data_IF_854827505514
#
_entry.id   IF_854827505514
#
_cell.length_a   1.000
_cell.length_b   1.000
_cell.length_c   1.000
_cell.angle_alpha   90.00
_cell.angle_beta   90.00
_cell.angle_gamma   90.00
#
_symmetry.space_group_name_H-M   'P 1'
#
loop_
_entity.id
_entity.type
_entity.pdbx_description
1 polymer ?
#
# COMPACT_ATOMS: atom_id res chain seq x y z
N UNK A 1 -15.50 -6.80 18.51
CA UNK A 1 -14.52 -7.60 18.24
C UNK A 1 -13.02 -6.72 18.07
N UNK A 2 -11.80 -7.20 18.68
CA UNK A 2 -10.75 -6.41 18.70
C UNK A 2 -9.56 -6.54 17.85
N UNK A 3 -9.26 -5.38 17.21
CA UNK A 3 -8.12 -5.76 16.38
C UNK A 3 -6.59 -5.64 16.55
N UNK A 4 -5.87 -6.49 15.76
CA UNK A 4 -4.37 -6.25 16.37
C UNK A 4 -3.37 -6.26 15.06
N UNK A 5 -2.82 -4.80 14.86
CA UNK A 5 -2.08 -4.98 13.19
C UNK A 5 -0.71 -5.52 13.58
N UNK A 6 0.02 -6.10 13.18
CA UNK A 6 1.35 -6.88 12.87
C UNK A 6 2.19 -6.48 11.78
N UNK A 7 1.96 -5.25 10.78
CA UNK A 7 2.46 -4.89 9.79
C UNK A 7 1.84 -4.15 9.29
N UNK A 8 1.60 -2.61 8.14
CA UNK A 8 0.81 -1.64 7.93
C UNK A 8 1.57 -1.87 6.29
N UNK A 9 2.03 -2.33 5.49
CA UNK A 9 2.69 -2.32 4.28
C UNK A 9 1.83 -1.42 3.57
N UNK A 10 0.44 -0.95 3.08
CA UNK A 10 -0.05 -0.21 2.77
C UNK A 10 0.32 1.33 2.50
N UNK A 11 -0.53 1.58 4.25
CA UNK A 11 0.28 2.74 5.17
C UNK A 11 1.66 3.55 5.17
N UNK A 12 2.94 2.04 4.31
CA UNK A 12 4.12 2.57 4.99
C UNK A 12 4.38 2.89 3.58
N UNK A 13 3.65 2.27 2.84
CA UNK A 13 4.15 2.71 1.20
C UNK A 13 3.34 4.01 0.73
N UNK A 14 2.16 4.45 1.32
CA UNK A 14 2.26 5.90 1.09
C UNK A 14 2.33 6.60 1.62
N UNK A 15 2.60 6.34 2.82
CA UNK A 15 3.54 7.44 3.52
C UNK A 15 4.99 7.60 3.17
N UNK A 16 5.70 6.53 2.75
CA UNK A 16 7.32 7.40 2.12
C UNK A 16 7.27 7.85 0.63
N UNK A 17 5.81 7.34 -0.31
CA UNK A 17 5.80 8.32 -1.40
C UNK A 17 5.19 9.72 -0.97
N UNK A 18 4.12 10.19 -0.03
CA UNK A 18 3.95 11.22 0.13
C UNK A 18 5.47 12.18 0.92
N UNK A 19 6.12 11.18 1.61
CA UNK A 19 7.61 11.76 2.59
C UNK A 19 8.37 12.63 0.95
N UNK A 20 8.61 11.21 0.60
CA UNK A 20 9.33 12.20 -1.22
C UNK A 20 8.99 13.15 -1.79
N UNK A 21 7.76 13.06 -2.37
CA UNK A 21 7.11 14.35 -2.84
C UNK A 21 7.38 15.23 -2.13
N UNK A 22 6.81 15.58 -0.86
CA UNK A 22 7.40 16.67 0.03
C UNK A 22 8.98 16.95 0.11
N UNK A 23 9.85 16.32 0.23
CA UNK A 23 11.68 16.57 -0.18
C UNK A 23 11.95 17.16 -1.35
N UNK A 24 11.07 16.38 -2.51
CA UNK A 24 11.51 16.94 -3.59
C UNK A 24 10.72 18.48 -3.69
N UNK A 25 9.62 18.37 -2.98
CA UNK A 25 9.03 20.01 -3.42
C UNK A 25 10.44 20.78 -2.26
N UNK A 26 10.74 20.54 -0.84
CA UNK A 26 11.59 21.60 -0.43
C UNK A 26 12.67 21.59 -0.94
N UNK A 27 13.50 20.73 -1.45
CA UNK A 27 14.52 20.56 -2.33
C UNK A 27 14.54 21.84 -3.57
N UNK A 28 13.21 21.76 -4.21
CA UNK A 28 12.60 22.83 -5.25
C UNK A 28 12.59 24.08 -4.64
N UNK A 29 11.84 24.55 -3.43
CA UNK A 29 11.51 25.11 -3.20
C UNK A 29 12.93 25.95 -2.33
N UNK A 30 13.89 24.86 -1.91
CA UNK A 30 15.19 25.53 -1.74
C UNK A 30 15.98 26.38 -2.77
N UNK A 31 15.98 25.67 -3.65
CA UNK A 31 16.24 26.20 -4.93
C UNK A 31 15.92 27.65 -6.08
N UNK A 32 14.89 27.84 -5.30
CA UNK A 32 13.63 29.09 -5.74
C UNK A 32 14.12 29.94 -5.01
N UNK A 33 14.47 30.06 -3.51
CA UNK A 33 14.35 31.03 -3.24
C UNK A 33 15.87 31.33 -3.05
N UNK A 34 16.95 30.57 -3.05
CA UNK A 34 18.16 30.92 -3.30
C UNK A 34 18.32 31.92 -5.03
N UNK A 35 17.66 31.32 -5.96
CA UNK A 35 17.62 32.27 -7.24
C UNK A 35 16.81 33.72 -7.24
N UNK A 36 15.82 33.73 -6.32
CA UNK A 36 15.16 34.25 -5.74
C UNK A 36 16.15 35.80 -5.08
N UNK A 37 16.82 35.28 -3.80
CA UNK A 37 17.71 36.02 -3.61
C UNK A 37 19.11 36.09 -4.15
N UNK A 38 19.30 35.72 -5.00
CA UNK A 38 20.59 35.86 -6.30
C UNK A 38 19.96 37.19 -7.06
N UNK A 39 18.77 36.96 -7.25
CA UNK A 39 18.38 38.19 -8.34
C UNK A 39 18.20 39.34 -7.45
N UNK A 40 17.70 39.07 -6.12
CA UNK A 40 17.42 40.36 -5.88
C UNK A 40 18.95 41.40 -5.57
N UNK A 41 20.31 40.35 -4.88
CA UNK A 41 21.09 40.53 -4.65
C UNK A 41 22.03 41.42 -6.42
N UNK A 42 21.69 40.58 -7.44
CA UNK A 42 22.34 41.15 -8.79
C UNK A 42 21.41 42.55 -9.09
N UNK A 43 19.69 42.38 -8.96
CA UNK A 43 19.17 43.77 -8.80
C UNK A 43 19.51 45.04 -8.13
N UNK A 44 19.61 44.72 -6.42
CA UNK A 44 20.69 45.38 -6.10
C UNK A 44 21.74 46.26 -6.30
N UNK A 45 22.54 45.22 -6.89
CA UNK A 45 24.59 45.63 -6.94
C UNK A 45 23.90 46.90 -8.04
N UNK A 46 23.34 46.24 -9.10
CA UNK A 46 23.35 46.93 -10.59
C UNK A 46 22.63 48.60 -10.60
N UNK A 47 21.93 48.72 -9.00
CA UNK A 47 21.18 50.05 -9.25
C UNK A 47 22.24 50.75 -8.01
N UNK A 48 23.13 49.82 -7.46
CA UNK A 48 24.46 50.55 -6.64
C UNK A 48 25.31 51.23 -7.22
N UNK A 49 25.89 50.46 -7.85
CA UNK A 49 26.76 50.36 -9.33
C UNK A 49 26.49 52.45 -10.00
N UNK A 50 25.20 52.28 -10.15
CA UNK A 50 24.91 53.02 -11.06
C UNK A 50 25.03 54.49 -10.68
N UNK A 51 24.43 54.33 -9.07
CA UNK A 51 24.13 55.53 -8.31
C UNK A 51 25.94 55.75 -8.00
N UNK A 52 27.09 54.93 -8.05
CA UNK A 52 28.33 55.37 -7.36
C UNK A 52 28.74 56.24 -8.40
N UNK A 53 28.74 56.10 -9.93
CA UNK A 53 29.37 56.42 -11.41
C UNK A 53 28.07 57.66 -10.95
N UNK A 54 26.80 57.88 -11.03
CA UNK A 54 26.44 59.53 -11.22
C UNK A 54 27.11 60.27 -10.16
N UNK A 55 27.41 59.69 -8.41
CA UNK A 55 28.09 60.49 -7.76
C UNK A 55 29.29 61.20 -7.96
N UNK A 56 30.00 60.06 -8.85
CA UNK A 56 31.68 60.21 -9.22
C UNK A 56 31.23 61.31 -10.27
N UNK A 57 30.40 62.13 -11.15
CA UNK A 57 30.27 62.64 -12.01
C UNK A 57 30.45 62.68 -13.49
N UNK A 58 30.27 60.55 -13.32
CA UNK A 58 30.86 59.95 -14.99
C UNK A 58 29.67 59.36 -15.52
N UNK A 59 29.16 60.44 -16.06
CA UNK A 59 27.39 60.32 -16.92
C UNK A 59 27.40 59.43 -17.83
N UNK A 60 28.27 59.34 -18.92
CA UNK A 60 28.88 58.11 -20.01
C UNK A 60 28.65 56.85 -19.44
N UNK A 61 29.28 56.22 -18.22
CA UNK A 61 29.31 55.08 -17.53
C UNK A 61 28.10 54.81 -17.23
N UNK A 62 27.13 55.72 -16.18
CA UNK A 62 25.95 56.20 -16.23
C UNK A 62 25.29 55.79 -17.09
N UNK A 63 25.03 56.06 -17.93
CA UNK A 63 24.21 55.93 -19.31
C UNK A 63 24.08 54.63 -19.70
N UNK A 64 25.59 54.10 -19.89
CA UNK A 64 25.37 52.44 -20.14
C UNK A 64 25.44 51.81 -19.23
N UNK A 65 25.40 51.67 -17.94
CA UNK A 65 24.77 50.78 -16.64
C UNK A 65 23.10 50.67 -16.81
N UNK A 66 22.69 51.45 -17.78
CA UNK A 66 20.68 51.32 -18.39
C UNK A 66 20.81 50.07 -18.76
N UNK A 67 21.90 49.37 -19.98
CA UNK A 67 21.76 48.41 -20.38
C UNK A 67 21.62 46.72 -19.85
N UNK A 68 22.60 46.61 -18.91
CA UNK A 68 22.43 45.74 -17.72
C UNK A 68 21.38 45.87 -16.85
N UNK A 69 20.19 46.70 -16.78
CA UNK A 69 19.46 46.91 -15.86
C UNK A 69 17.76 46.50 -16.41
N UNK A 70 17.94 47.20 -17.50
CA UNK A 70 16.74 46.69 -18.55
C UNK A 70 17.08 44.91 -18.98
N UNK A 71 18.44 44.47 -18.93
CA UNK A 71 18.38 43.37 -19.54
C UNK A 71 17.98 41.91 -18.21
N UNK A 72 18.06 42.82 -17.23
CA UNK A 72 18.10 42.20 -15.82
C UNK A 72 16.41 42.42 -15.42
N UNK A 73 16.09 43.11 -16.01
CA UNK A 73 14.51 43.80 -15.59
C UNK A 73 13.53 42.69 -16.67
N UNK A 74 13.90 42.46 -18.17
CA UNK A 74 13.76 41.47 -19.04
C UNK A 74 13.69 40.30 -18.85
N UNK A 75 14.98 40.03 -18.25
CA UNK A 75 15.03 38.23 -17.87
C UNK A 75 13.89 37.59 -17.11
N UNK A 76 12.95 37.07 -17.18
CA UNK A 76 12.40 36.40 -16.39
C UNK A 76 12.50 36.13 -14.88
N UNK A 77 11.11 35.86 -13.74
CA UNK A 77 11.29 35.40 -12.55
C UNK A 77 11.65 34.42 -12.38
N UNK A 78 11.90 33.97 -11.79
CA UNK A 78 12.62 32.37 -11.12
C UNK A 78 10.86 31.82 -10.94
N UNK A 79 10.75 30.73 -11.53
CA UNK A 79 9.25 30.21 -11.19
C UNK A 79 8.90 29.60 -10.07
N UNK A 80 8.42 29.85 -9.18
CA UNK A 80 7.37 29.06 -8.27
C UNK A 80 7.28 27.66 -8.36
N UNK A 81 7.89 26.49 -7.79
CA UNK A 81 7.75 25.44 -7.40
C UNK A 81 6.24 25.17 -6.98
N UNK A 82 5.90 24.02 -7.72
CA UNK A 82 4.48 23.65 -7.56
C UNK A 82 4.67 22.08 -7.12
N UNK A 83 3.70 21.60 -5.50
CA UNK A 83 4.00 20.65 -5.23
C UNK A 83 3.25 19.73 -6.15
N UNK A 84 3.89 18.17 -6.82
CA UNK A 84 3.04 17.72 -7.82
C UNK A 84 2.39 16.64 -7.39
N UNK A 85 1.14 16.68 -7.84
CA UNK A 85 0.04 15.56 -7.70
C UNK A 85 0.38 14.14 -6.91
N UNK A 86 -0.35 14.11 -6.77
CA UNK A 86 -0.14 12.17 -5.90
C UNK A 86 -0.15 11.66 -7.20
N UNK A 87 1.16 10.47 -7.32
CA UNK A 87 1.33 9.79 -8.11
C UNK A 87 0.08 8.43 -8.38
N UNK A 88 -0.07 7.92 -9.80
CA UNK A 88 -0.74 6.87 -9.90
C UNK A 88 -0.65 5.77 -8.66
N UNK A 89 0.55 5.45 -8.24
CA UNK A 89 0.79 4.57 -7.58
C UNK A 89 0.67 4.83 -6.12
N UNK A 90 0.44 5.93 -5.23
CA UNK A 90 -0.15 6.53 -4.47
C UNK A 90 -1.28 6.23 -4.16
N UNK A 91 -1.95 6.60 -5.44
CA UNK A 91 -3.68 6.48 -5.16
C UNK A 91 -4.15 5.20 -5.22
N UNK A 92 -3.34 4.26 -5.86
CA UNK A 92 -3.21 2.47 -6.14
C UNK A 92 -3.17 2.22 -4.31
N UNK A 93 -2.18 2.63 -3.78
CA UNK A 93 -2.33 2.42 -2.94
C UNK A 93 -2.64 3.33 -1.44
N UNK A 94 -3.46 4.53 -1.78
CA UNK A 94 -4.44 4.59 -0.73
C UNK A 94 -5.50 4.06 -1.46
N UNK A 95 -6.27 3.65 -2.00
CA UNK A 95 -7.23 3.00 -3.01
C UNK A 95 -6.82 1.66 -2.09
N UNK A 96 -6.13 1.06 -1.88
CA UNK A 96 -6.26 -0.41 -1.62
C UNK A 96 -6.13 0.06 -0.05
N UNK A 97 -5.39 0.61 0.72
CA UNK A 97 -5.63 0.95 2.00
C UNK A 97 -7.24 1.02 2.45
N UNK A 98 -7.83 1.91 1.46
CA UNK A 98 -9.59 2.28 1.63
C UNK A 98 -10.59 1.18 1.68
N UNK A 99 -10.24 0.24 0.80
CA UNK A 99 -10.66 -1.02 0.73
C UNK A 99 -10.52 -1.81 1.58
N UNK A 100 -9.11 -2.18 2.68
CA UNK A 100 -8.97 -2.97 3.58
C UNK A 100 -9.89 -2.23 4.74
N UNK A 101 -10.00 -1.28 4.60
CA UNK A 101 -10.20 -0.10 6.38
C UNK A 101 -12.00 -0.56 6.11
N UNK A 102 -12.74 -0.30 5.11
CA UNK A 102 -13.71 -0.76 4.67
C UNK A 102 -14.35 -2.23 4.90
N UNK A 103 -13.20 -3.13 4.96
CA UNK A 103 -13.60 -4.43 5.06
C UNK A 103 -13.40 -4.53 6.77
N UNK A 104 -12.25 -3.93 7.78
CA UNK A 104 -11.93 -3.92 9.16
C UNK A 104 -13.74 -3.24 9.63
N UNK A 105 -14.10 -2.41 9.01
CA UNK A 105 -15.45 -1.71 9.52
C UNK A 105 -16.50 -2.79 9.78
N UNK A 106 -16.63 -3.71 8.27
CA UNK A 106 -17.89 -4.53 8.25
C UNK A 106 -17.68 -5.52 9.22
N UNK A 107 -16.11 -5.44 9.03
CA UNK A 107 -15.99 -7.19 10.29
C UNK A 107 -16.12 -6.67 11.30
N UNK A 108 -16.27 -5.29 12.03
CA UNK A 108 -16.20 -4.88 13.34
C UNK A 108 -17.77 -5.07 13.71
N UNK A 109 -19.08 -4.94 12.96
CA UNK A 109 -20.10 -4.83 13.13
C UNK A 109 -21.21 -6.20 12.65
N UNK A 110 -20.16 -7.42 12.15
CA UNK A 110 -20.89 -8.26 11.74
C UNK A 110 -20.31 -9.29 13.22
N UNK A 111 -19.26 -9.21 13.65
CA UNK A 111 -18.70 -10.21 14.70
C UNK A 111 -18.69 -9.62 16.30
N UNK A 112 -18.35 -10.27 17.19
CA UNK A 112 -18.77 -9.56 18.55
C UNK A 112 -17.12 -9.56 19.02
N UNK A 113 -17.28 -8.66 19.98
CA UNK A 113 -16.08 -9.00 21.04
C UNK A 113 -14.93 -10.06 21.63
N UNK A 114 -15.75 -11.67 20.91
CA UNK A 114 -15.05 -12.73 20.99
C UNK A 114 -13.90 -13.01 19.76
N UNK A 115 -14.37 -12.21 19.06
CA UNK A 115 -13.10 -12.35 18.02
C UNK A 115 -12.17 -11.09 17.70
N UNK A 116 -10.99 -12.07 17.36
CA UNK A 116 -9.72 -10.56 17.22
C UNK A 116 -9.32 -10.93 15.45
N UNK A 117 -8.93 -9.64 14.85
CA UNK A 117 -9.00 -9.45 14.16
C UNK A 117 -7.63 -9.31 14.18
N UNK A 118 -6.63 -9.87 13.56
CA UNK A 118 -4.95 -9.72 12.97
C UNK A 118 -4.95 -9.37 11.66
N UNK A 119 -4.00 -7.95 11.32
CA UNK A 119 -3.88 -7.55 10.16
C UNK A 119 -2.74 -7.28 9.46
N UNK A 120 -2.18 -7.52 8.08
CA UNK A 120 -0.88 -7.54 7.98
C UNK A 120 -0.25 -8.78 8.71
N UNK A 121 -0.77 -10.11 8.55
CA UNK A 121 0.15 -11.18 8.94
C UNK A 121 1.19 -11.42 7.67
N UNK A 122 2.25 -11.99 7.89
CA UNK A 122 3.23 -12.81 7.25
C UNK A 122 4.12 -13.31 7.20
N UNK A 123 4.20 -14.54 6.34
CA UNK A 123 5.26 -15.88 6.65
C UNK A 123 5.52 -15.78 4.88
N UNK A 124 6.49 -17.10 4.68
CA UNK A 124 7.25 -17.24 3.70
C UNK A 124 6.16 -17.73 2.33
N UNK A 125 4.99 -17.94 2.70
CA UNK A 125 4.08 -17.87 1.53
C UNK A 125 3.52 -16.43 1.31
N UNK A 126 3.73 -15.76 2.08
CA UNK A 126 3.04 -14.21 1.49
C UNK A 126 2.53 -13.45 2.53
N UNK A 127 1.59 -12.59 2.44
CA UNK A 127 1.23 -11.17 3.07
C UNK A 127 -0.32 -12.40 3.28
N UNK A 128 -1.18 -12.11 4.43
CA UNK A 128 -2.80 -12.35 4.76
C UNK A 128 -2.94 -10.89 5.31
N UNK A 129 -4.32 -10.55 4.43
CA UNK A 129 -4.53 -8.83 4.78
C UNK A 129 -5.25 -8.76 6.07
N UNK A 130 -5.99 -9.57 6.27
CA UNK A 130 -6.74 -9.64 7.72
C UNK A 130 -6.95 -11.32 8.34
N UNK A 131 -6.46 -11.39 9.02
CA UNK A 131 -6.83 -13.10 10.18
C UNK A 131 -7.88 -12.93 10.85
N UNK A 132 -9.09 -13.75 10.81
CA UNK A 132 -9.86 -13.49 11.82
C UNK A 132 -9.88 -14.97 12.85
N UNK A 133 -9.74 -14.67 13.86
CA UNK A 133 -9.15 -15.64 15.11
C UNK A 133 -10.48 -15.51 16.28
N UNK A 134 -11.47 -16.73 16.60
CA UNK A 134 -12.42 -17.06 17.45
C UNK A 134 -13.16 -18.13 17.82
N UNK A 135 -14.15 -18.06 18.80
CA UNK A 135 -14.62 -19.59 18.92
C UNK A 135 -14.79 -20.71 18.39
N UNK A 136 -15.38 -20.23 16.93
CA UNK A 136 -15.79 -21.46 16.41
C UNK A 136 -14.32 -21.95 15.38
N UNK A 137 -13.34 -21.39 15.32
CA UNK A 137 -12.42 -21.11 14.71
C UNK A 137 -11.19 -20.30 13.90
N UNK A 138 -10.61 -20.21 12.77
CA UNK A 138 -9.67 -19.29 12.11
C UNK A 138 -9.72 -19.33 10.94
N UNK A 139 -10.07 -17.56 10.18
CA UNK A 139 -10.05 -17.28 9.02
C UNK A 139 -9.15 -16.26 8.04
N UNK A 140 -8.76 -17.07 7.39
CA UNK A 140 -7.56 -15.65 6.83
C UNK A 140 -8.59 -15.21 5.25
N UNK A 141 -8.24 -14.15 4.94
CA UNK A 141 -8.83 -13.07 4.22
C UNK A 141 -7.64 -12.67 3.51
N UNK A 142 -8.05 -12.12 2.28
CA UNK A 142 -7.18 -11.75 0.75
C UNK A 142 -8.45 -10.66 0.59
N UNK A 143 -7.78 -9.26 0.06
CA UNK A 143 -9.38 -7.87 0.12
C UNK A 143 -8.20 -7.78 -0.83
N UNK A 144 -8.73 -7.38 -2.21
CA UNK A 144 -9.23 -7.23 -3.25
C UNK A 144 -10.10 -5.50 -3.68
N UNK A 145 -9.22 -4.40 -3.83
CA UNK A 145 -9.97 -2.79 -4.10
C UNK A 145 -10.33 -3.46 -5.73
N UNK A 146 -10.89 -3.98 -6.49
CA UNK A 146 -11.13 -4.05 -8.05
C UNK A 146 -12.60 -3.88 -8.37
N UNK A 147 -12.59 -2.61 -9.19
CA UNK A 147 -13.78 -2.26 -10.05
C UNK A 147 -13.67 -3.02 -11.28
N UNK A 148 -15.38 -3.72 -10.86
CA UNK A 148 -15.99 -4.74 -12.45
C UNK A 148 -16.50 -5.48 -11.86
N UNK A 149 -16.48 -6.10 -12.71
CA UNK A 149 -17.03 -7.61 -13.04
C UNK A 149 -16.20 -8.89 -12.67
N UNK A 150 -15.72 -9.00 -12.00
CA UNK A 150 -14.81 -10.18 -11.44
C UNK A 150 -15.19 -11.64 -11.69
N UNK A 151 -14.42 -12.45 -12.22
CA UNK A 151 -14.90 -13.91 -12.51
C UNK A 151 -13.27 -14.52 -11.87
N UNK A 152 -13.22 -16.23 -11.91
CA UNK A 152 -12.37 -16.75 -11.82
C UNK A 152 -12.85 -18.47 -12.04
N UNK A 153 -11.16 -18.82 -12.66
CA UNK A 153 -11.34 -20.07 -12.75
C UNK A 153 -10.29 -20.99 -12.10
N UNK A 154 -10.76 -21.68 -10.84
CA UNK A 154 -9.48 -21.74 -9.87
C UNK A 154 -9.14 -20.56 -9.20
N UNK A 155 -7.42 -20.64 -9.48
CA UNK A 155 -6.31 -19.73 -8.83
C UNK A 155 -6.08 -18.26 -9.81
N UNK A 156 -6.93 -18.44 -11.33
CA UNK A 156 -6.87 -17.79 -12.01
C UNK A 156 -7.98 -16.73 -11.94
N UNK A 157 -7.97 -15.62 -12.22
CA UNK A 157 -8.99 -14.32 -11.68
C UNK A 157 -8.68 -12.99 -12.47
N UNK A 158 -10.00 -12.57 -13.28
CA UNK A 158 -9.53 -11.76 -14.12
C UNK A 158 -11.10 -10.88 -13.99
N UNK A 159 -11.06 -9.35 -14.67
CA UNK A 159 -11.87 -8.69 -14.75
C UNK A 159 -12.05 -8.04 -15.65
N UNK A 160 -13.37 -7.95 -16.02
CA UNK A 160 -14.54 -6.57 -16.91
C UNK A 160 -14.77 -5.31 -16.38
N UNK A 161 -14.02 -4.47 -17.36
CA UNK A 161 -14.43 -3.06 -16.13
C UNK A 161 -15.38 -2.34 -17.36
N UNK A 162 -16.87 -1.84 -16.62
CA UNK A 162 -17.72 -1.06 -16.97
C UNK A 162 -17.24 0.69 -16.68
N UNK A 163 -18.04 1.44 -18.14
CA UNK A 163 -18.10 2.39 -17.07
C UNK A 163 -19.32 2.89 -16.69
N UNK A 164 -19.72 4.26 -16.33
CA UNK A 164 -20.67 4.68 -15.56
C UNK A 164 -21.95 4.61 -16.36
N UNK A 165 -22.03 4.86 -17.83
CA UNK A 165 -23.19 3.98 -18.67
C UNK A 165 -23.24 3.07 -18.58
N UNK A 166 -22.71 1.68 -18.20
CA UNK A 166 -22.24 0.75 -18.64
C UNK A 166 -21.80 -0.29 -19.88
N UNK A 167 -20.91 0.41 -20.19
CA UNK A 167 -20.14 0.21 -21.68
C UNK A 167 -18.82 -0.37 -21.44
N UNK A 168 -18.76 -2.03 -21.37
CA UNK A 168 -17.10 -2.46 -21.37
C UNK A 168 -15.92 -1.75 -22.00
N UNK A 169 -15.43 -1.18 -20.68
CA UNK A 169 -14.23 -0.57 -21.71
C UNK A 169 -12.81 -1.13 -21.58
N UNK A 170 -12.74 -2.19 -20.79
CA UNK A 170 -11.74 -3.03 -20.46
C UNK A 170 -12.38 -4.68 -20.74
N UNK A 171 -11.20 -5.60 -20.94
CA UNK A 171 -12.07 -6.59 -21.13
C UNK A 171 -10.93 -7.65 -20.55
N UNK A 172 -11.56 -9.02 -20.26
CA UNK A 172 -10.04 -10.06 -19.15
C UNK A 172 -8.60 -9.53 -18.43
N UNK A 173 -8.83 -8.38 -18.37
CA UNK A 173 -8.14 -7.95 -17.52
C UNK A 173 -7.31 -8.79 -16.15
N UNK A 174 -6.28 -9.62 -16.49
CA UNK A 174 -6.24 -10.11 -15.10
C UNK A 174 -6.50 -9.54 -13.41
N UNK A 175 -6.00 -10.28 -12.80
CA UNK A 175 -6.23 -9.96 -11.47
C UNK A 175 -5.21 -10.69 -10.80
N UNK A 176 -3.55 -10.48 -10.50
CA UNK A 176 -2.63 -11.27 -10.43
C UNK A 176 -1.85 -10.42 -9.43
N UNK A 177 -0.74 -11.02 -8.57
CA UNK A 177 0.77 -10.12 -7.95
C UNK A 177 1.52 -10.23 -9.04
N UNK A 178 2.91 -9.84 -8.71
CA UNK A 178 4.00 -9.92 -9.52
C UNK A 178 4.55 -10.85 -10.22
N UNK A 179 3.84 -11.97 -9.41
CA UNK A 179 4.59 -13.24 -9.03
C UNK A 179 3.56 -14.03 -10.30
N UNK A 180 2.88 -13.18 -10.68
CA UNK A 180 1.10 -14.12 -11.38
C UNK A 180 0.61 -14.81 -10.54
N UNK A 181 0.60 -14.86 -9.29
CA UNK A 181 -0.85 -15.61 -8.15
C UNK A 181 -1.89 -14.52 -7.97
N UNK A 182 -3.26 -15.27 -8.52
CA UNK A 182 -4.05 -14.66 -8.23
C UNK A 182 -4.56 -14.63 -6.75
N UNK A 183 -5.36 -14.05 -6.77
CA UNK A 183 -5.97 -13.78 -5.22
C UNK A 183 -6.16 -15.10 -4.08
N UNK A 184 -6.45 -15.97 -4.81
CA UNK A 184 -6.99 -17.44 -4.13
C UNK A 184 -5.87 -18.11 -4.17
N UNK A 185 -4.97 -18.20 -4.93
CA UNK A 185 -3.36 -18.51 -4.73
C UNK A 185 -2.71 -17.51 -3.65
N UNK A 186 -2.82 -16.24 -3.78
CA UNK A 186 -2.21 -15.89 -2.51
C UNK A 186 -2.16 -15.98 -0.98
N UNK A 187 -3.87 -16.14 -0.63
CA UNK A 187 -4.25 -16.52 0.58
C UNK A 187 -3.72 -18.14 0.77
N UNK A 188 -4.06 -18.71 -0.31
CA UNK A 188 -3.54 -19.94 -0.06
C UNK A 188 -2.10 -20.63 0.02
N UNK A 189 -1.82 -19.94 -0.29
CA UNK A 189 -0.06 -20.42 -0.38
C UNK A 189 0.33 -19.35 1.40
N UNK A 190 -0.01 -18.70 1.66
CA UNK A 190 0.34 -18.00 3.19
C UNK A 190 -0.78 -18.62 4.18
N UNK A 191 -1.88 -19.22 3.98
CA UNK A 191 -2.93 -19.95 5.08
C UNK A 191 -1.98 -21.18 5.25
N UNK A 192 -1.71 -22.06 4.55
CA UNK A 192 -1.60 -23.54 4.17
C UNK A 192 0.13 -23.34 5.56
N UNK A 193 0.88 -22.32 4.91
CA UNK A 193 2.01 -22.64 6.15
C UNK A 193 1.70 -22.05 7.67
N UNK A 194 0.96 -21.24 7.59
CA UNK A 194 -0.12 -21.07 8.79
C UNK A 194 -0.55 -22.38 9.45
N UNK A 195 -1.51 -22.84 8.78
CA UNK A 195 -2.05 -23.86 9.23
C UNK A 195 -0.97 -25.16 9.19
N UNK A 196 0.37 -25.63 8.81
CA UNK A 196 1.10 -25.99 8.66
C UNK A 196 1.56 -25.82 10.38
N UNK A 197 2.27 -24.71 10.71
CA UNK A 197 2.69 -24.44 11.45
C UNK A 197 1.95 -24.42 12.77
N UNK A 198 0.86 -24.14 12.93
CA UNK A 198 -0.26 -24.89 13.97
C UNK A 198 -0.36 -25.46 14.22
N UNK A 199 -0.54 -26.69 13.21
CA UNK A 199 -0.53 -28.16 13.37
C UNK A 199 0.86 -29.05 14.02
N UNK A 200 1.61 -27.93 13.46
CA UNK A 200 3.46 -28.94 14.13
C UNK A 200 3.48 -28.27 15.68
N UNK A 201 2.69 -27.58 15.63
CA UNK A 201 2.88 -26.85 17.89
C UNK A 201 1.39 -27.76 18.58
N UNK A 202 0.47 -29.07 17.98
CA UNK A 202 -0.56 -29.43 18.39
C UNK A 202 -1.86 -29.27 18.69
N UNK A 203 -2.19 -27.74 17.16
CA UNK A 203 -3.63 -27.09 17.16
C UNK A 203 -3.77 -27.91 16.22
N UNK A 204 -4.76 -28.51 15.83
CA UNK A 204 -5.22 -29.34 14.68
C UNK A 204 -6.45 -28.37 14.27
N UNK A 205 -6.21 -27.48 13.74
CA UNK A 205 -7.67 -26.70 13.02
C UNK A 205 -7.04 -26.76 11.64
N UNK A 206 -8.28 -26.20 10.83
CA UNK A 206 -8.32 -26.12 9.83
C UNK A 206 -8.44 -24.48 9.38
N UNK A 207 -7.20 -24.15 8.69
CA UNK A 207 -7.66 -22.27 8.21
C UNK A 207 -8.67 -21.73 7.27
N UNK A 208 -9.53 -21.65 7.25
CA UNK A 208 -10.87 -21.14 6.25
C UNK A 208 -10.22 -20.25 5.45
N UNK A 209 -10.69 -20.16 4.72
CA UNK A 209 -9.82 -18.70 3.49
C UNK A 209 -11.15 -17.97 2.83
N UNK A 210 -11.08 -16.92 2.87
CA UNK A 210 -11.61 -16.23 1.84
C UNK A 210 -11.23 -15.04 1.07
N UNK A 211 -11.60 -14.75 -0.02
CA UNK A 211 -11.64 -13.67 -1.07
C UNK A 211 -12.51 -12.23 -1.27
N UNK A 212 -12.01 -10.93 -0.89
CA UNK A 212 -13.41 -10.45 -0.67
C UNK A 212 -12.85 -9.22 -1.44
N UNK A 213 -13.90 -8.42 -2.52
CA UNK A 213 -13.66 -7.70 -3.17
C UNK A 213 -14.42 -6.36 -2.13
N UNK A 214 -13.77 -5.40 -2.26
CA UNK A 214 -14.25 -4.40 -1.45
C UNK A 214 -14.39 -2.68 -1.66
N UNK A 215 -14.50 -2.97 -3.71
CA UNK A 215 -15.15 -2.03 -4.32
C UNK A 215 -16.41 -1.92 -4.43
N UNK A 216 -17.46 -0.97 -4.07
CA UNK A 216 -18.60 -1.11 -4.34
C UNK A 216 -19.02 -1.24 -5.61
N UNK A 217 -18.53 -0.93 -6.82
CA UNK A 217 -18.85 -1.48 -8.37
C UNK A 217 -18.34 -2.80 -8.67
N UNK A 218 -17.49 -3.47 -7.61
CA UNK A 218 -16.88 -5.30 -7.44
C UNK A 218 -18.62 -5.72 -7.96
N UNK A 219 -18.78 -6.62 -8.75
CA UNK A 219 -19.42 -7.70 -8.97
C UNK A 219 -19.01 -8.99 -9.31
N UNK A 220 -19.48 -10.04 -8.68
CA UNK A 220 -19.41 -11.43 -9.30
C UNK A 220 -20.22 -12.02 -10.18
N UNK A 221 -19.55 -12.76 -10.85
CA UNK A 221 -20.16 -13.35 -12.13
C UNK A 221 -19.97 -15.02 -12.12
N UNK A 222 -19.05 -14.85 -13.35
CA UNK A 222 -18.50 -16.56 -13.10
C UNK A 222 -17.23 -17.38 -11.95
N UNK A 223 -17.81 -18.38 -11.38
CA UNK A 223 -16.74 -18.85 -10.54
C UNK A 223 -16.39 -20.57 -10.88
N UNK A 224 -15.87 -20.97 -10.84
CA UNK A 224 -15.55 -22.46 -11.86
C UNK A 224 -14.40 -22.91 -11.00
N UNK A 225 -14.86 -24.02 -9.87
CA UNK A 225 -13.38 -24.86 -9.43
C UNK A 225 -12.42 -23.84 -8.40
N UNK A 226 -13.72 -23.12 -7.32
CA UNK A 226 -12.97 -22.21 -6.35
C UNK A 226 -12.09 -23.10 -5.28
N UNK A 227 -10.82 -22.76 -4.85
CA UNK A 227 -10.07 -22.95 -4.13
C UNK A 227 -10.02 -22.46 -2.45
N UNK A 228 -11.14 -21.36 -2.47
CA UNK A 228 -11.16 -21.08 -1.05
C UNK A 228 -12.65 -21.13 -0.33
N UNK A 229 -13.15 -20.79 0.50
CA UNK A 229 -13.82 -21.14 0.94
C UNK A 229 -14.99 -20.24 1.15
N UNK A 230 -14.41 -18.84 0.75
CA UNK A 230 -15.40 -18.16 0.43
C UNK A 230 -15.09 -16.94 -0.67
N UNK A 231 -15.78 -16.56 -1.48
CA UNK A 231 -15.83 -15.32 -2.14
C UNK A 231 -17.05 -14.31 -2.29
N UNK A 232 -16.78 -13.37 -1.69
CA UNK A 232 -18.00 -12.13 -1.45
C UNK A 232 -17.38 -11.00 -1.68
N UNK A 233 -18.61 -10.30 -2.27
CA UNK A 233 -18.30 -8.47 -2.58
C UNK A 233 -18.29 -8.17 -0.93
N UNK A 234 -18.11 -6.78 -0.58
CA UNK A 234 -18.34 -5.89 0.61
C UNK A 234 -20.00 -6.24 0.63
N UNK A 235 -21.01 -5.72 0.44
CA UNK A 235 -22.37 -5.76 0.64
C UNK A 235 -23.00 -7.28 0.78
N UNK A 236 -21.78 -8.48 0.31
CA UNK A 236 -22.23 -9.91 0.34
C UNK A 236 -21.74 -9.89 1.97
N UNK A 237 -21.01 -9.41 2.41
CA UNK A 237 -20.54 -10.17 3.66
C UNK A 237 -21.68 -10.04 4.89
N UNK A 238 -22.27 -11.50 5.36
CA UNK A 238 -23.03 -11.48 5.99
C UNK A 238 -22.72 -12.80 7.00
N UNK A 239 -23.02 -12.45 8.62
CA UNK A 239 -21.91 -13.24 9.68
C UNK A 239 -21.91 -14.52 9.14
N UNK A 240 -23.60 -14.82 8.57
CA UNK A 240 -23.70 -16.44 8.41
C UNK A 240 -22.69 -17.33 7.44
N UNK A 241 -22.73 -16.69 6.60
CA UNK A 241 -21.45 -16.92 5.49
C UNK A 241 -19.99 -16.69 6.06
N UNK A 242 -20.11 -16.28 6.82
CA UNK A 242 -18.46 -16.42 6.98
C UNK A 242 -18.46 -17.41 8.33
N UNK A 243 -19.27 -17.33 9.42
CA UNK A 243 -19.57 -18.35 10.29
C UNK A 243 -19.70 -20.12 9.77
N UNK A 244 -20.48 -19.99 8.36
CA UNK A 244 -20.16 -21.60 8.07
C UNK A 244 -18.91 -21.46 7.32
N UNK A 245 -18.13 -20.73 7.02
CA UNK A 245 -17.08 -20.87 6.36
C UNK A 245 -15.42 -21.22 7.37
N UNK A 246 -16.12 -21.08 8.51
CA UNK A 246 -14.99 -21.33 9.89
C UNK A 246 -16.00 -22.28 10.71
N UNK A 247 -15.91 -23.14 10.23
CA UNK A 247 -16.29 -24.61 10.90
C UNK A 247 -15.03 -25.47 11.12
N UNK A 248 -15.10 -25.80 12.22
CA UNK A 248 -13.91 -27.37 12.67
C UNK A 248 -13.55 -26.63 14.31
N UNK A 249 -13.93 -25.68 15.17
CA UNK A 249 -13.34 -25.85 16.22
C UNK A 249 -11.75 -24.99 16.23
N UNK A 250 -11.35 -25.37 17.14
CA UNK A 250 -9.80 -24.68 17.65
C UNK A 250 -9.18 -25.63 17.58
N UNK A 251 -9.14 -27.21 17.38
CA UNK A 251 -8.52 -28.29 17.31
C UNK A 251 -7.50 -28.08 18.45
N UNK A 252 -8.03 -28.23 19.66
CA UNK A 252 -7.15 -28.35 21.16
C UNK A 252 -7.06 -27.17 21.84
N UNK A 253 -6.39 -26.21 20.42
CA UNK A 253 -6.12 -25.36 20.97
C UNK A 253 -7.12 -23.81 21.63
N UNK A 254 -6.53 -22.44 22.53
CA UNK A 254 -7.28 -21.76 22.58
C UNK A 254 -7.29 -20.41 21.80
N UNK A 255 -8.29 -19.58 21.74
CA UNK A 255 -8.01 -18.23 20.72
C UNK A 255 -6.73 -17.86 21.23
N UNK A 256 -6.11 -17.50 22.31
CA UNK A 256 -4.92 -16.64 22.96
C UNK A 256 -4.16 -17.22 22.33
N UNK A 257 -3.97 -18.85 22.72
CA UNK A 257 -3.07 -19.39 21.88
C UNK A 257 -2.57 -19.30 21.17
N UNK A 258 -3.49 -19.64 20.18
CA UNK A 258 -3.22 -19.41 18.06
C UNK A 258 -3.10 -17.69 18.13
N UNK A 259 -3.22 -16.73 18.42
CA UNK A 259 -3.11 -15.37 18.17
C UNK A 259 -1.54 -15.10 18.99
N UNK A 260 -1.19 -15.62 19.69
CA UNK A 260 0.24 -15.89 20.17
C UNK A 260 1.01 -16.50 19.33
N UNK A 261 0.80 -17.62 18.56
CA UNK A 261 1.39 -18.63 17.62
C UNK A 261 1.73 -17.96 16.29
N UNK A 262 0.30 -16.92 16.12
CA UNK A 262 -0.01 -16.39 14.79
C UNK A 262 1.25 -15.03 15.06
N UNK A 263 1.41 -14.10 16.13
CA UNK A 263 2.79 -13.37 16.47
C UNK A 263 4.06 -13.43 16.13
N UNK A 264 4.26 -14.70 16.73
CA UNK A 264 5.46 -15.31 16.83
C UNK A 264 5.95 -15.77 15.79
N UNK A 265 4.90 -16.79 14.78
CA UNK A 265 5.55 -16.83 13.32
C UNK A 265 5.90 -15.80 12.58
N UNK A 266 4.73 -14.84 12.56
CA UNK A 266 4.80 -13.51 11.91
C UNK A 266 6.51 -12.64 12.18
N UNK A 267 6.65 -12.44 13.71
CA UNK A 267 7.93 -11.83 13.82
C UNK A 267 9.20 -12.92 13.60
N UNK A 268 9.28 -13.91 13.51
CA UNK A 268 10.11 -14.82 12.74
C UNK A 268 10.30 -14.83 11.14
N UNK A 269 9.18 -14.53 10.65
CA UNK A 269 9.38 -14.39 9.20
C UNK A 269 9.44 -13.37 8.77
N UNK A 270 9.65 -11.69 9.70
CA UNK A 270 9.56 -10.52 9.41
C UNK A 270 11.06 -10.08 9.59
N UNK A 271 11.98 -10.91 10.73
CA UNK A 271 13.30 -10.75 10.65
C UNK A 271 13.59 -10.75 9.14
N UNK A 272 15.00 -9.38 8.72
CA UNK A 272 16.01 -10.06 7.82
C UNK A 272 16.85 -11.20 7.36
N UNK A 273 17.12 -11.56 6.69
CA UNK A 273 17.80 -12.70 6.46
C UNK A 273 19.36 -12.27 7.35
N UNK A 274 19.45 -13.32 8.56
CA UNK A 274 20.71 -12.70 9.20
C UNK A 274 21.78 -12.96 8.15
N UNK A 275 22.53 -12.07 7.48
CA UNK A 275 23.67 -12.32 7.31
C UNK A 275 24.87 -12.88 7.93
N UNK A 276 24.18 -14.78 8.04
CA UNK A 276 24.97 -15.26 8.89
C UNK A 276 25.99 -15.82 8.33
N UNK A 277 27.48 -15.54 7.58
CA UNK A 277 28.23 -16.55 7.96
C UNK A 277 29.23 -17.32 6.95
N UNK A 278 29.17 -16.80 5.91
CA UNK A 278 29.58 -17.71 4.32
C UNK A 278 31.23 -18.39 4.49
N UNK A 279 31.69 -18.22 5.59
CA UNK A 279 33.37 -18.57 5.62
C UNK A 279 33.19 -19.90 6.85
N UNK A 280 32.92 -20.81 6.63
CA UNK A 280 33.49 -22.25 6.85
C UNK A 280 32.83 -23.23 6.20
N UNK A 281 33.93 -23.75 4.93
CA UNK A 281 33.82 -25.27 4.31
C UNK A 281 34.75 -25.12 3.02
N UNK A 282 36.28 -24.49 3.22
CA UNK A 282 37.07 -25.14 2.41
C UNK A 282 38.26 -25.43 3.94
N UNK A 283 38.38 -26.41 3.60
CA UNK A 283 39.82 -26.98 4.31
C UNK A 283 39.17 -28.52 4.82
N UNK A 284 39.42 -29.56 3.68
CA UNK A 284 39.67 -30.92 4.03
C UNK A 284 39.18 -31.46 2.72
N UNK A 285 40.63 -31.31 2.12
CA UNK A 285 41.16 -32.46 1.05
C UNK A 285 42.46 -32.33 1.18
#
# INVERSE_FOLDING_TARGET
MIEITLSDHTADQSSLAAAKRKAEYEAAYGAYARAVAQRKAKGTALRQASREWLQAGKYGAWLISFFPRMAHALSGSPKEPQMAEASRNEMVWNAGGEGEQRVSDSLKQIFSDEWTVVSGYKNRGGEIDKILVGPTGVLAIEIKFVNGRVSCAGDRWWRDKYDKYGNLVQSNVPIADKRGRGPSAQVNDAADRLQEFLHKRGIALRVARAVVLSHSSSSISQFQGQTVDLIATLDQLIASELSSAVTGGLGGGTAQQILTLIKKDHEFNARPPSHGNRHRRQGLL
#
